data_IF_280306057392
#
_entry.id   IF_280306057392
#
_cell.length_a   1.000
_cell.length_b   1.000
_cell.length_c   1.000
_cell.angle_alpha   90.00
_cell.angle_beta   90.00
_cell.angle_gamma   90.00
#
_symmetry.space_group_name_H-M   'P 1'
#
loop_
_entity.id
_entity.type
_entity.pdbx_description
1 polymer ?
#
# COMPACT_ATOMS: atom_id res chain seq x y z
N UNK A 1 2.69 32.16 1.26
CA UNK A 1 3.60 31.87 2.19
C UNK A 1 3.77 32.70 2.46
N UNK A 2 4.71 33.24 3.78
CA UNK A 2 5.31 33.88 4.32
C UNK A 2 5.84 33.47 5.99
N UNK A 3 6.96 33.80 6.27
CA UNK A 3 7.89 33.10 7.53
C UNK A 3 7.07 34.13 8.34
N UNK A 4 7.30 33.96 9.70
CA UNK A 4 7.12 34.73 10.80
C UNK A 4 8.42 35.43 11.38
N UNK A 5 9.70 35.21 10.82
CA UNK A 5 10.58 35.33 11.09
C UNK A 5 11.06 36.69 10.45
N UNK A 6 11.34 37.94 10.70
CA UNK A 6 11.67 38.92 9.89
C UNK A 6 12.48 39.05 9.40
N UNK A 7 13.43 38.46 9.14
CA UNK A 7 14.73 37.95 8.20
C UNK A 7 14.64 37.29 6.81
N UNK A 8 14.01 36.10 7.23
CA UNK A 8 13.01 35.09 6.10
C UNK A 8 12.06 36.13 5.69
N UNK A 9 10.91 36.53 5.78
CA UNK A 9 10.13 37.52 4.80
C UNK A 9 10.80 38.64 4.40
N UNK A 10 12.37 39.47 4.63
CA UNK A 10 12.87 40.14 3.84
C UNK A 10 13.93 39.34 3.11
N UNK A 11 14.30 38.53 3.02
CA UNK A 11 14.81 37.22 2.03
C UNK A 11 14.05 36.88 0.82
N UNK A 12 12.55 36.53 1.53
CA UNK A 12 12.14 36.48 0.01
C UNK A 12 11.38 37.59 -0.77
N UNK A 13 11.05 38.89 0.09
CA UNK A 13 10.84 39.71 -0.98
C UNK A 13 12.37 40.45 -1.40
N UNK A 14 13.63 40.03 -1.39
CA UNK A 14 14.68 40.14 -1.75
C UNK A 14 14.74 39.36 -3.15
N UNK A 15 14.44 37.67 -2.68
CA UNK A 15 14.27 36.69 -3.76
C UNK A 15 13.29 37.05 -5.04
N UNK A 16 12.43 37.68 -4.70
CA UNK A 16 11.30 38.37 -5.88
C UNK A 16 11.74 39.07 -6.74
N UNK A 17 13.02 40.14 -6.23
CA UNK A 17 13.18 41.36 -7.18
C UNK A 17 14.51 40.87 -7.75
N UNK A 18 15.34 40.22 -7.38
CA UNK A 18 16.82 39.48 -7.31
C UNK A 18 16.87 38.02 -7.35
N UNK A 19 16.43 36.87 -8.12
CA UNK A 19 16.25 35.87 -8.00
C UNK A 19 17.42 35.11 -8.30
N UNK A 20 17.78 34.30 -7.97
CA UNK A 20 19.32 33.81 -8.16
C UNK A 20 19.67 33.37 -9.19
N UNK A 21 18.93 32.99 -9.80
CA UNK A 21 18.34 32.27 -11.49
C UNK A 21 18.83 33.06 -12.39
N UNK A 22 18.87 34.48 -12.16
CA UNK A 22 19.25 35.79 -13.02
C UNK A 22 20.43 36.39 -12.22
N UNK A 23 21.58 36.83 -13.26
CA UNK A 23 22.71 37.28 -13.16
C UNK A 23 22.57 38.94 -13.29
N UNK A 24 22.57 39.60 -11.69
CA UNK A 24 22.24 41.63 -11.88
C UNK A 24 23.24 42.07 -10.95
N UNK A 25 24.53 41.13 -11.04
CA UNK A 25 25.87 41.74 -10.16
C UNK A 25 26.61 42.52 -11.18
N UNK A 26 26.62 42.24 -12.67
CA UNK A 26 27.29 43.31 -13.58
C UNK A 26 26.98 44.56 -14.18
N UNK A 27 26.03 44.88 -13.02
CA UNK A 27 25.20 46.51 -13.27
C UNK A 27 25.15 46.92 -11.41
N UNK A 28 24.75 48.50 -11.96
CA UNK A 28 23.79 49.55 -10.71
C UNK A 28 22.13 48.23 -10.31
N UNK A 29 21.89 47.27 -11.82
CA UNK A 29 20.85 46.57 -11.08
C UNK A 29 20.45 45.90 -10.29
N UNK A 30 21.56 44.94 -10.00
CA UNK A 30 21.81 44.65 -8.11
C UNK A 30 21.12 45.71 -7.02
N UNK A 31 22.04 46.56 -6.90
CA UNK A 31 21.99 47.98 -5.97
C UNK A 31 20.16 48.16 -6.05
N UNK A 32 19.52 48.42 -7.64
CA UNK A 32 18.34 49.05 -7.41
C UNK A 32 17.14 48.20 -7.25
N UNK A 33 17.56 46.68 -7.29
CA UNK A 33 16.54 45.69 -6.71
C UNK A 33 16.42 45.50 -5.46
N UNK A 34 17.73 45.21 -4.77
CA UNK A 34 18.25 45.69 -3.10
C UNK A 34 17.14 46.67 -2.96
N UNK A 35 17.58 47.82 -3.08
CA UNK A 35 16.71 49.12 -2.60
C UNK A 35 15.45 49.05 -2.84
N UNK A 36 14.43 48.60 -3.66
CA UNK A 36 13.53 48.50 -4.17
C UNK A 36 12.68 47.36 -3.10
N UNK A 37 13.75 46.38 -2.87
CA UNK A 37 13.19 45.15 -1.82
C UNK A 37 13.20 45.81 -0.01
N UNK A 38 14.13 46.41 0.34
CA UNK A 38 14.39 47.67 1.44
C UNK A 38 13.01 48.68 1.32
N UNK A 39 12.66 49.02 0.54
CA UNK A 39 11.56 49.98 0.12
C UNK A 39 10.69 49.48 0.29
N UNK A 40 9.82 48.43 -0.29
CA UNK A 40 8.90 47.67 -0.29
C UNK A 40 8.92 46.93 1.22
N UNK A 41 9.88 46.69 1.88
CA UNK A 41 9.63 45.90 3.36
C UNK A 41 9.23 46.86 4.50
N UNK A 42 9.93 48.37 4.15
CA UNK A 42 9.60 49.24 5.05
C UNK A 42 8.32 50.19 4.73
N UNK A 43 8.08 50.61 3.27
CA UNK A 43 6.67 51.78 3.31
C UNK A 43 5.41 51.07 2.37
N UNK A 44 5.83 49.41 2.29
CA UNK A 44 4.55 48.93 1.52
C UNK A 44 5.17 49.11 0.33
N UNK A 45 3.89 48.44 -0.49
CA UNK A 45 3.75 48.50 -2.06
C UNK A 45 3.63 49.67 -2.88
N UNK A 46 3.43 50.82 -1.88
CA UNK A 46 2.95 51.86 -2.46
C UNK A 46 4.59 52.39 -2.75
N UNK A 47 5.35 52.40 -2.42
CA UNK A 47 6.69 52.72 -2.45
C UNK A 47 7.26 53.36 -4.04
N UNK A 48 7.09 52.46 -4.66
CA UNK A 48 7.33 53.44 -5.97
C UNK A 48 6.69 54.55 -6.48
N UNK A 49 5.54 54.97 -6.20
CA UNK A 49 4.62 56.08 -6.32
C UNK A 49 5.34 57.56 -5.13
N UNK A 50 5.90 56.87 -3.84
CA UNK A 50 6.69 57.63 -2.99
C UNK A 50 8.00 58.28 -4.08
N UNK A 51 8.77 57.14 -4.60
CA UNK A 51 10.14 57.83 -4.95
C UNK A 51 9.85 58.44 -6.35
N UNK A 52 8.61 58.24 -6.88
CA UNK A 52 8.31 59.03 -8.34
C UNK A 52 8.30 60.57 -7.65
N UNK A 53 7.21 60.52 -6.78
CA UNK A 53 6.72 61.87 -6.10
C UNK A 53 8.38 62.60 -5.50
N UNK A 54 9.29 62.03 -4.86
CA UNK A 54 10.14 62.64 -4.25
C UNK A 54 11.16 62.83 -5.64
N UNK A 55 10.68 62.08 -6.55
CA UNK A 55 11.65 62.37 -8.25
C UNK A 55 11.07 63.53 -8.68
N UNK A 56 10.37 64.44 -8.42
CA UNK A 56 8.90 65.26 -8.98
C UNK A 56 9.07 64.71 -10.64
N UNK A 57 8.32 62.95 -10.20
CA UNK A 57 7.79 62.29 -11.25
C UNK A 57 6.27 62.22 -10.84
N UNK A 58 5.37 61.81 -11.98
CA UNK A 58 3.89 61.48 -11.66
C UNK A 58 4.15 60.41 -10.87
N UNK A 59 3.38 59.90 -10.00
CA UNK A 59 3.13 58.78 -9.16
C UNK A 59 2.45 57.98 -9.59
N UNK A 60 1.81 58.05 -10.75
CA UNK A 60 0.94 56.99 -11.26
C UNK A 60 -0.37 56.51 -10.61
N UNK A 61 -1.37 57.01 -11.36
CA UNK A 61 -2.60 56.34 -10.57
C UNK A 61 -2.73 55.19 -10.62
N UNK A 62 -2.39 54.51 -11.51
CA UNK A 62 -2.43 52.80 -11.74
C UNK A 62 -1.77 52.25 -10.91
N UNK A 63 -0.38 52.69 -10.56
CA UNK A 63 0.57 52.12 -9.74
C UNK A 63 0.34 52.40 -8.02
N UNK A 64 -0.72 53.56 -8.13
CA UNK A 64 -0.67 53.65 -6.49
C UNK A 64 -1.85 52.71 -6.68
N UNK A 65 -3.05 52.99 -7.10
CA UNK A 65 -3.92 51.88 -7.18
C UNK A 65 -3.51 50.47 -6.61
N UNK A 66 -2.86 49.66 -7.43
CA UNK A 66 -2.52 48.26 -7.32
C UNK A 66 -1.90 48.29 -5.93
N UNK A 67 -0.97 49.38 -5.53
CA UNK A 67 0.29 49.24 -4.31
C UNK A 67 -0.80 49.24 -3.47
N UNK A 68 -2.03 49.58 -3.12
CA UNK A 68 -2.87 50.18 -2.49
C UNK A 68 -4.05 48.64 -2.01
N UNK A 69 -4.24 48.18 -2.76
CA UNK A 69 -4.78 46.51 -3.21
C UNK A 69 -3.92 45.48 -2.57
N UNK A 70 -2.63 45.44 -3.04
CA UNK A 70 -1.22 45.12 -2.86
C UNK A 70 -1.15 45.09 -1.23
N UNK A 71 -0.83 45.92 -0.53
CA UNK A 71 -1.42 46.58 1.02
C UNK A 71 -2.41 45.74 1.57
N UNK A 72 -3.69 46.40 1.14
CA UNK A 72 -4.74 45.52 1.71
C UNK A 72 -4.59 44.16 2.07
N UNK A 73 -4.63 43.37 0.74
CA UNK A 73 -4.26 42.32 0.76
C UNK A 73 -2.82 41.67 2.03
N UNK A 74 -2.36 42.39 1.72
CA UNK A 74 -0.80 41.93 3.18
C UNK A 74 -2.25 42.12 4.54
N UNK A 75 -1.93 43.28 4.90
CA UNK A 75 -2.88 43.35 6.12
C UNK A 75 -3.91 42.23 6.23
N UNK A 76 -5.04 41.89 5.66
CA UNK A 76 -5.91 40.83 6.03
C UNK A 76 -5.10 39.62 6.09
N UNK A 77 -4.46 39.52 5.45
CA UNK A 77 -3.38 38.17 5.89
C UNK A 77 -2.61 38.10 6.85
N UNK A 78 -1.69 39.31 7.50
CA UNK A 78 -1.49 39.25 8.80
C UNK A 78 -2.34 39.54 9.97
N UNK A 79 -3.72 39.79 9.95
CA UNK A 79 -4.98 39.55 10.64
C UNK A 79 -5.31 38.25 10.42
N UNK A 80 -5.11 37.81 9.41
CA UNK A 80 -5.50 36.45 9.09
C UNK A 80 -4.81 35.72 10.01
N UNK A 81 -3.41 35.37 9.94
CA UNK A 81 -2.39 34.78 10.64
C UNK A 81 -1.86 35.13 12.32
N UNK A 82 -2.64 35.90 12.49
CA UNK A 82 -2.28 36.51 13.80
C UNK A 82 -3.83 35.78 15.13
N UNK A 83 -4.58 35.62 14.20
CA UNK A 83 -5.73 34.65 14.55
C UNK A 83 -5.63 33.71 15.75
N UNK A 84 -6.19 33.62 16.58
CA UNK A 84 -5.95 32.09 17.16
C UNK A 84 -5.86 30.82 16.80
N UNK A 85 -7.11 30.86 15.61
CA UNK A 85 -7.60 29.89 14.93
C UNK A 85 -6.09 29.59 13.85
N UNK A 86 -5.93 30.14 13.05
CA UNK A 86 -4.92 29.81 12.36
C UNK A 86 -3.41 29.53 12.91
N UNK A 87 -2.90 30.20 13.93
CA UNK A 87 -1.86 29.36 14.89
C UNK A 87 -2.20 28.52 15.74
N UNK A 88 -3.56 27.72 16.00
CA UNK A 88 -3.96 26.56 16.49
C UNK A 88 -3.46 25.56 15.15
N UNK A 89 -3.63 25.92 14.26
CA UNK A 89 -3.47 25.25 12.97
C UNK A 89 -2.20 24.83 12.25
N UNK A 90 -1.38 26.36 12.75
CA UNK A 90 -0.15 25.81 11.93
C UNK A 90 0.70 25.22 13.23
N UNK A 91 0.14 24.87 14.22
CA UNK A 91 0.71 24.01 15.56
C UNK A 91 0.41 22.70 15.12
N UNK A 92 -0.84 22.76 14.74
CA UNK A 92 -1.12 20.96 14.74
C UNK A 92 -0.45 20.66 13.28
N UNK A 93 -0.19 21.30 12.56
CA UNK A 93 0.02 20.94 10.75
C UNK A 93 1.56 20.48 11.14
N UNK A 94 2.36 21.61 12.21
CA UNK A 94 3.51 21.32 12.50
C UNK A 94 4.13 20.08 13.38
N UNK A 95 3.09 19.39 14.23
CA UNK A 95 3.02 18.46 14.54
C UNK A 95 2.81 17.32 14.08
N UNK A 96 2.15 17.74 13.14
CA UNK A 96 1.81 16.23 12.17
C UNK A 96 2.96 15.98 10.85
N UNK A 97 3.72 17.21 10.84
CA UNK A 97 4.66 17.26 9.97
C UNK A 97 5.68 16.54 10.54
N UNK A 98 6.18 16.88 11.60
CA UNK A 98 7.30 15.86 12.68
C UNK A 98 6.69 14.75 13.04
N UNK A 99 5.64 14.14 13.00
CA UNK A 99 4.91 12.75 13.13
C UNK A 99 5.33 12.28 12.26
N UNK A 100 5.54 12.83 10.63
CA UNK A 100 5.30 11.82 9.37
C UNK A 100 6.87 11.76 9.27
N UNK A 101 7.55 12.71 9.70
CA UNK A 101 9.04 12.61 9.43
C UNK A 101 9.20 11.57 9.69
N UNK A 102 9.09 11.26 11.49
CA UNK A 102 9.69 10.40 12.21
C UNK A 102 8.76 9.00 11.92
N UNK A 103 8.24 8.88 11.32
CA UNK A 103 7.69 7.71 10.78
C UNK A 103 8.49 6.96 9.80
N UNK A 104 8.50 8.30 8.38
CA UNK A 104 8.94 7.84 7.44
C UNK A 104 10.90 7.03 8.07
N UNK A 105 11.31 7.85 8.68
CA UNK A 105 12.59 7.86 9.46
C UNK A 105 12.71 6.15 9.74
N UNK A 106 11.93 5.25 11.01
CA UNK A 106 11.45 4.37 11.29
C UNK A 106 11.46 3.53 10.00
N UNK A 107 10.49 3.72 8.93
CA UNK A 107 10.09 2.67 8.16
C UNK A 107 11.44 2.40 6.97
N UNK A 108 12.18 3.77 6.43
CA UNK A 108 12.99 4.23 5.71
C UNK A 108 14.71 3.49 6.25
N UNK A 109 14.52 3.49 7.48
CA UNK A 109 15.87 3.88 8.34
C UNK A 109 16.92 5.01 7.53
N UNK A 110 18.15 5.56 8.18
CA UNK A 110 18.70 6.20 7.84
C UNK A 110 19.33 6.45 6.58
N UNK A 111 18.67 7.30 6.04
CA UNK A 111 19.20 6.83 4.28
C UNK A 111 20.31 8.02 4.11
N UNK A 112 19.96 9.16 4.66
CA UNK A 112 21.30 10.32 4.53
C UNK A 112 21.75 10.44 5.85
N UNK A 113 22.91 10.59 6.37
CA UNK A 113 23.91 11.47 7.16
C UNK A 113 24.60 12.58 6.73
N UNK A 114 24.61 13.70 7.41
CA UNK A 114 25.45 14.55 7.35
C UNK A 114 26.88 14.18 7.92
N UNK A 115 27.62 14.10 7.04
CA UNK A 115 28.71 13.62 7.15
C UNK A 115 29.36 11.84 7.20
N UNK A 116 29.13 11.22 6.50
CA UNK A 116 29.39 9.84 6.44
C UNK A 116 30.70 9.43 6.69
N UNK A 117 31.67 9.29 7.66
CA UNK A 117 32.50 8.55 8.24
C UNK A 117 32.61 6.99 7.86
N UNK A 118 32.91 6.91 6.50
CA UNK A 118 33.19 5.06 6.13
C UNK A 118 32.89 4.06 6.74
N UNK A 119 32.97 4.17 8.28
CA UNK A 119 33.69 3.08 9.57
C UNK A 119 32.23 2.65 10.18
N UNK A 120 30.55 2.98 9.66
CA UNK A 120 29.53 1.91 10.57
C UNK A 120 29.10 0.79 9.61
N UNK A 121 29.05 -0.42 10.31
CA UNK A 121 28.66 -1.67 10.02
C UNK A 121 27.65 -1.27 8.80
N UNK A 122 27.37 -1.63 8.06
CA UNK A 122 26.39 -2.14 6.80
C UNK A 122 24.87 -0.94 6.82
N UNK A 123 25.00 0.03 6.64
CA UNK A 123 23.63 0.85 7.36
C UNK A 123 22.11 -0.12 6.91
N UNK A 124 21.21 -0.08 7.88
CA UNK A 124 20.30 -0.92 7.93
C UNK A 124 19.25 -0.37 6.75
N UNK A 125 19.63 -1.00 5.64
CA UNK A 125 18.38 -0.38 4.48
C UNK A 125 16.97 -0.83 4.26
N UNK A 126 16.77 -2.17 5.49
CA UNK A 126 15.55 -2.84 5.20
C UNK A 126 14.31 -2.17 5.46
N UNK A 127 13.38 -1.67 4.15
CA UNK A 127 12.22 -1.14 4.37
C UNK A 127 11.35 -1.85 5.23
N UNK A 128 10.57 -1.28 6.54
CA UNK A 128 9.41 -1.74 7.06
C UNK A 128 8.30 -1.91 5.67
N UNK A 129 7.33 -3.07 5.97
CA UNK A 129 6.02 -2.58 5.01
C UNK A 129 5.51 -2.02 5.22
N UNK A 130 4.63 -1.63 4.58
CA UNK A 130 2.99 -0.03 5.07
C UNK A 130 1.80 -0.76 4.71
N UNK A 131 0.89 -0.60 5.28
CA UNK A 131 -0.35 -0.90 4.57
C UNK A 131 -0.52 -0.90 3.13
N UNK A 132 -1.26 -1.61 2.30
CA UNK A 132 -0.89 -1.04 0.67
C UNK A 132 -2.56 -0.70 1.08
N UNK A 133 -3.02 0.03 0.39
CA UNK A 133 -3.98 0.49 -0.08
C UNK A 133 -4.77 0.53 -1.47
N UNK A 134 -6.13 -0.03 -1.42
CA UNK A 134 -6.67 -0.06 -2.96
C UNK A 134 -7.26 0.90 -3.53
N UNK A 135 -6.80 1.22 -4.78
CA UNK A 135 -7.11 2.41 -5.48
C UNK A 135 -7.95 2.10 -6.96
N UNK A 136 -8.58 3.17 -6.99
CA UNK A 136 -9.61 3.04 -8.71
C UNK A 136 -8.98 2.45 -9.93
N UNK A 137 -7.81 2.36 -10.00
CA UNK A 137 -7.11 2.17 -10.96
C UNK A 137 -6.56 0.58 -11.23
N UNK A 138 -6.72 0.11 -9.84
CA UNK A 138 -6.09 -1.53 -9.85
C UNK A 138 -6.90 -2.16 -10.68
N UNK A 139 -6.15 -2.87 -11.14
CA UNK A 139 -6.65 -4.46 -12.09
C UNK A 139 -7.14 -5.61 -10.86
N UNK A 140 -7.88 -6.41 -11.28
CA UNK A 140 -7.93 -7.32 -10.54
C UNK A 140 -8.23 -8.83 -11.24
N UNK A 141 -7.38 -9.45 -10.66
CA UNK A 141 -7.37 -11.22 -11.30
C UNK A 141 -7.99 -11.89 -10.01
N UNK A 142 -8.56 -12.61 -10.54
CA UNK A 142 -9.43 -13.43 -10.20
C UNK A 142 -8.77 -14.95 -10.36
N UNK A 143 -8.55 -15.66 -9.17
CA UNK A 143 -8.03 -16.76 -9.77
C UNK A 143 -8.31 -18.20 -8.43
N UNK A 144 -8.47 -19.47 -8.89
CA UNK A 144 -8.92 -20.35 -8.14
C UNK A 144 -7.96 -22.14 -8.68
N UNK A 145 -7.95 -22.76 -7.53
CA UNK A 145 -6.90 -24.22 -7.62
C UNK A 145 -7.88 -24.84 -7.22
N UNK A 146 -7.81 -26.01 -8.22
CA UNK A 146 -8.04 -27.43 -7.79
C UNK A 146 -6.85 -28.15 -7.37
N UNK A 147 -7.17 -29.11 -6.39
CA UNK A 147 -5.93 -29.69 -5.65
C UNK A 147 -5.92 -31.15 -5.50
N UNK A 148 -5.27 -32.00 -5.32
CA UNK A 148 -4.78 -33.71 -4.90
C UNK A 148 -6.13 -33.83 -3.70
N UNK A 149 -6.12 -32.92 -2.95
CA UNK A 149 -6.70 -32.60 -1.77
C UNK A 149 -7.16 -31.76 -0.52
N UNK A 150 -7.59 -31.36 0.67
CA UNK A 150 -7.73 -30.46 1.17
C UNK A 150 -6.46 -30.18 1.95
N UNK A 151 -4.84 -30.72 1.40
CA UNK A 151 -3.75 -30.52 2.47
C UNK A 151 -3.19 -28.86 2.19
N UNK A 152 -2.54 -28.17 2.60
CA UNK A 152 -1.74 -27.18 2.30
C UNK A 152 -0.54 -27.58 1.20
N UNK A 153 -0.01 -28.63 1.46
CA UNK A 153 1.09 -29.41 0.91
C UNK A 153 0.46 -30.21 -0.72
N UNK A 154 -0.49 -30.27 -0.25
CA UNK A 154 -1.53 -30.76 -1.66
C UNK A 154 -0.92 -30.41 -2.55
N UNK A 155 -0.55 -31.23 -4.09
CA UNK A 155 -0.26 -30.63 -5.68
C UNK A 155 -1.70 -29.65 -6.14
N UNK A 156 -1.06 -28.73 -6.85
CA UNK A 156 -2.34 -28.32 -7.62
C UNK A 156 -2.97 -29.29 -8.95
N UNK A 157 -3.72 -29.47 -9.16
CA UNK A 157 -4.82 -30.05 -10.45
C UNK A 157 -4.99 -29.21 -11.64
N UNK A 158 -5.35 -28.07 -11.22
CA UNK A 158 -6.04 -27.02 -12.03
C UNK A 158 -5.69 -25.62 -11.95
N UNK A 159 -5.08 -24.66 -12.31
CA UNK A 159 -5.02 -23.59 -11.53
C UNK A 159 -6.00 -22.23 -12.81
N UNK A 160 -6.90 -21.79 -12.77
CA UNK A 160 -7.51 -20.86 -13.30
C UNK A 160 -7.37 -19.59 -13.11
N UNK A 161 -7.65 -18.29 -14.01
CA UNK A 161 -7.73 -17.39 -13.70
C UNK A 161 -8.50 -16.46 -14.54
N UNK A 162 -8.72 -15.02 -14.41
CA UNK A 162 -9.21 -13.96 -15.30
C UNK A 162 -9.40 -12.68 -14.79
N UNK A 163 -9.22 -11.99 -15.71
CA UNK A 163 -8.70 -10.61 -15.87
C UNK A 163 -9.70 -10.16 -16.72
N UNK A 164 -10.62 -8.78 -16.91
CA UNK A 164 -11.05 -8.12 -18.03
C UNK A 164 -11.62 -9.49 -18.53
N UNK A 165 -11.70 -9.24 -20.02
CA UNK A 165 -12.31 -10.07 -20.83
C UNK A 165 -11.15 -11.27 -21.14
N UNK A 166 -10.09 -11.42 -20.37
CA UNK A 166 -9.10 -12.41 -20.72
C UNK A 166 -9.11 -13.49 -19.27
N UNK A 167 -9.22 -14.59 -19.93
CA UNK A 167 -8.87 -15.99 -19.28
C UNK A 167 -7.96 -16.59 -19.24
N UNK A 168 -6.97 -17.35 -18.25
CA UNK A 168 -6.66 -18.06 -17.81
C UNK A 168 -6.85 -19.73 -17.56
N UNK A 169 -6.12 -20.49 -18.07
CA UNK A 169 -6.58 -21.92 -17.45
C UNK A 169 -5.06 -22.85 -17.82
N UNK A 170 -4.78 -23.85 -16.90
CA UNK A 170 -3.78 -25.23 -16.91
C UNK A 170 -4.99 -26.17 -15.99
N UNK A 171 -4.32 -27.10 -16.81
CA UNK A 171 -4.55 -28.73 -15.82
C UNK A 171 -2.75 -29.11 -15.25
N UNK A 172 -2.64 -29.65 -14.88
CA UNK A 172 -1.47 -29.74 -14.19
C UNK A 172 -1.07 -31.17 -13.43
N UNK A 173 0.31 -31.90 -13.77
CA UNK A 173 0.13 -33.33 -13.72
C UNK A 173 0.54 -33.27 -12.00
N UNK A 174 -0.41 -33.93 -11.34
CA UNK A 174 -0.02 -34.58 -9.67
C UNK A 174 0.86 -34.83 -10.26
N UNK A 175 1.69 -35.13 -8.59
CA UNK A 175 2.91 -36.24 -7.92
C UNK A 175 2.58 -36.96 -6.85
N UNK A 176 0.96 -36.65 -6.58
CA UNK A 176 0.59 -37.48 -5.49
C UNK A 176 -1.03 -37.90 -6.30
N UNK A 177 -1.30 -38.74 -5.50
CA UNK A 177 -2.40 -39.43 -5.76
C UNK A 177 -3.87 -38.26 -5.46
N UNK A 178 -4.53 -38.03 -6.49
CA UNK A 178 -6.03 -36.99 -6.33
C UNK A 178 -6.68 -38.37 -5.02
N UNK A 179 -7.24 -37.62 -4.07
CA UNK A 179 -8.35 -38.19 -3.41
C UNK A 179 -9.44 -38.50 -3.87
N UNK A 180 -10.02 -39.63 -3.46
CA UNK A 180 -11.41 -39.62 -4.28
C UNK A 180 -12.63 -38.71 -3.83
N UNK A 181 -12.31 -38.11 -2.57
CA UNK A 181 -13.33 -36.45 -1.99
C UNK A 181 -13.22 -35.35 -3.49
N UNK A 182 -11.80 -35.61 -3.72
CA UNK A 182 -11.48 -34.47 -4.54
C UNK A 182 -11.30 -34.98 -6.19
N UNK A 183 -11.35 -35.95 -6.66
CA UNK A 183 -12.15 -36.39 -7.47
C UNK A 183 -13.47 -36.42 -7.86
N UNK A 184 -14.00 -37.25 -7.39
CA UNK A 184 -15.65 -36.70 -6.64
C UNK A 184 -16.08 -35.38 -6.96
N UNK A 185 -15.52 -34.22 -6.41
CA UNK A 185 -15.96 -32.85 -6.40
C UNK A 185 -15.53 -32.51 -7.93
N UNK A 186 -14.67 -32.56 -8.27
CA UNK A 186 -13.65 -31.81 -9.40
C UNK A 186 -13.88 -32.59 -10.97
N UNK A 187 -14.44 -33.68 -10.65
CA UNK A 187 -14.25 -34.53 -11.83
C UNK A 187 -12.56 -34.89 -12.55
N UNK A 188 -11.96 -34.57 -11.32
CA UNK A 188 -10.28 -34.78 -12.51
C UNK A 188 -9.80 -36.07 -12.05
N UNK A 189 -9.36 -37.06 -12.49
CA UNK A 189 -8.74 -37.81 -12.81
C UNK A 189 -7.57 -37.84 -13.11
N UNK A 190 -6.33 -38.52 -12.63
CA UNK A 190 -5.16 -38.55 -13.55
C UNK A 190 -4.50 -40.31 -13.43
N UNK A 191 -4.69 -40.61 -14.81
CA UNK A 191 -3.61 -42.03 -14.61
C UNK A 191 -2.16 -42.01 -14.82
N UNK A 192 -1.45 -42.53 -13.48
CA UNK A 192 -0.17 -42.71 -13.60
C UNK A 192 0.92 -43.54 -14.38
N UNK A 193 0.05 -44.87 -14.78
CA UNK A 193 0.33 -45.69 -15.69
C UNK A 193 0.23 -45.03 -17.15
N UNK A 194 -0.30 -44.16 -17.54
CA UNK A 194 -0.25 -43.53 -19.03
C UNK A 194 -0.31 -41.82 -19.17
N UNK A 195 0.21 -41.71 -17.88
CA UNK A 195 0.50 -39.86 -17.87
C UNK A 195 -0.42 -39.47 -18.25
N UNK A 196 -1.98 -39.51 -18.47
CA UNK A 196 -3.14 -38.88 -19.01
C UNK A 196 -4.03 -38.33 -17.39
N UNK A 197 -4.23 -36.70 -17.99
CA UNK A 197 -5.64 -36.50 -17.15
C UNK A 197 -6.74 -36.67 -17.78
N UNK A 198 -8.11 -36.66 -17.38
CA UNK A 198 -8.93 -36.45 -17.70
C UNK A 198 -10.29 -35.71 -16.75
N UNK A 199 -11.08 -35.26 -16.83
CA UNK A 199 -11.99 -34.31 -16.64
C UNK A 199 -13.75 -34.89 -16.82
N UNK A 200 -14.30 -35.26 -15.91
CA UNK A 200 -15.52 -35.43 -16.40
C UNK A 200 -15.25 -36.94 -17.43
N UNK A 201 -14.35 -37.45 -17.45
CA UNK A 201 -13.89 -38.71 -18.40
C UNK A 201 -13.44 -38.04 -19.97
N UNK A 202 -13.23 -36.94 -20.27
CA UNK A 202 -12.66 -36.46 -21.50
C UNK A 202 -11.01 -36.17 -20.77
N UNK A 203 -10.23 -36.80 -21.90
CA UNK A 203 -8.89 -36.49 -22.19
C UNK A 203 -8.40 -34.71 -22.03
N UNK A 204 -7.50 -34.52 -21.18
CA UNK A 204 -7.13 -32.45 -21.00
C UNK A 204 -5.69 -32.65 -21.06
N UNK A 205 -5.16 -31.94 -21.76
CA UNK A 205 -3.99 -31.27 -22.33
C UNK A 205 -3.02 -30.71 -20.70
N UNK A 206 -2.10 -31.51 -19.98
CA UNK A 206 -1.48 -31.09 -18.81
C UNK A 206 0.09 -30.34 -19.22
N UNK A 207 0.55 -29.68 -18.22
CA UNK A 207 1.81 -29.35 -18.04
C UNK A 207 2.13 -29.56 -16.64
N UNK A 208 3.45 -29.61 -16.31
CA UNK A 208 4.31 -29.59 -15.34
C UNK A 208 3.62 -28.26 -14.31
N UNK A 209 3.94 -28.89 -13.19
CA UNK A 209 3.68 -27.75 -11.87
C UNK A 209 4.42 -26.27 -11.98
N UNK A 210 6.04 -26.14 -12.59
CA UNK A 210 6.64 -25.45 -13.29
C UNK A 210 5.76 -24.50 -13.79
N UNK A 211 6.02 -25.24 -15.19
CA UNK A 211 5.39 -24.55 -16.21
C UNK A 211 4.27 -23.78 -16.19
N UNK A 212 3.13 -24.38 -15.14
CA UNK A 212 1.63 -23.69 -14.66
C UNK A 212 1.94 -22.67 -13.96
N UNK A 213 2.78 -22.76 -13.10
CA UNK A 213 3.33 -21.56 -12.64
C UNK A 213 3.95 -20.19 -12.95
N UNK A 214 4.46 -21.15 -14.32
CA UNK A 214 5.60 -19.83 -14.98
C UNK A 214 4.28 -18.94 -15.84
N UNK A 215 3.31 -19.68 -16.57
CA UNK A 215 2.81 -19.34 -17.56
C UNK A 215 1.38 -18.59 -16.71
N UNK A 216 1.20 -18.61 -15.32
CA UNK A 216 0.14 -18.07 -14.34
C UNK A 216 0.96 -16.58 -13.81
N UNK A 217 2.29 -16.52 -13.82
CA UNK A 217 3.06 -15.52 -13.70
C UNK A 217 3.25 -14.51 -15.03
N UNK A 218 3.08 -15.37 -16.01
CA UNK A 218 3.16 -14.39 -17.54
C UNK A 218 2.13 -13.72 -17.64
N UNK A 219 0.59 -14.72 -17.43
CA UNK A 219 -0.72 -14.09 -17.29
C UNK A 219 -1.03 -12.87 -16.25
N UNK A 220 -0.04 -13.26 -15.15
CA UNK A 220 -0.16 -11.70 -14.47
C UNK A 220 0.24 -10.23 -14.34
N UNK A 221 1.45 -10.43 -15.60
CA UNK A 221 2.39 -9.48 -16.21
C UNK A 221 1.48 -8.77 -17.50
N UNK A 222 0.66 -10.01 -17.73
CA UNK A 222 -0.62 -9.08 -18.57
C UNK A 222 -1.00 -7.24 -17.83
N UNK A 223 -1.05 -7.12 -16.68
CA UNK A 223 -1.46 -5.75 -15.84
C UNK A 223 -0.75 -5.68 -15.37
N UNK A 224 -0.65 -4.12 -14.95
CA UNK A 224 0.53 -3.47 -13.80
C UNK A 224 -0.01 -3.90 -12.30
N UNK A 225 0.76 -4.88 -12.15
CA UNK A 225 0.62 -5.48 -10.33
C UNK A 225 -0.68 -5.56 -10.07
N UNK A 226 -1.53 -6.24 -10.37
CA UNK A 226 -2.95 -6.59 -10.36
C UNK A 226 -2.96 -6.95 -8.80
N UNK A 227 -4.20 -6.95 -7.96
CA UNK A 227 -4.91 -7.28 -6.91
C UNK A 227 -5.10 -8.60 -7.50
N UNK A 228 -4.48 -9.91 -7.05
CA UNK A 228 -5.48 -11.47 -6.74
C UNK A 228 -6.66 -11.41 -6.17
N UNK A 229 -7.70 -12.10 -6.46
CA UNK A 229 -9.09 -11.95 -5.79
C UNK A 229 -9.63 -13.67 -5.95
N UNK A 230 -9.73 -14.13 -4.83
CA UNK A 230 -10.40 -15.50 -4.68
C UNK A 230 -10.90 -15.44 -3.64
N UNK A 231 -11.78 -16.29 -3.52
CA UNK A 231 -13.24 -16.57 -1.84
C UNK A 231 -12.29 -18.36 -1.14
N UNK A 232 -12.27 -17.69 0.17
CA UNK A 232 -11.39 -18.01 1.30
C UNK A 232 -9.81 -18.44 0.70
N UNK A 233 -9.34 -17.75 -0.59
CA UNK A 233 -7.68 -18.06 -0.31
C UNK A 233 -6.68 -18.01 0.52
N UNK A 234 -7.34 -16.82 1.15
CA UNK A 234 -6.44 -16.69 2.30
C UNK A 234 -6.01 -17.72 3.26
N UNK A 235 -6.99 -18.85 3.28
CA UNK A 235 -6.60 -20.03 4.45
C UNK A 235 -6.25 -21.14 3.42
N UNK A 236 -6.09 -21.62 1.89
CA UNK A 236 -6.11 -22.03 1.19
C UNK A 236 -5.20 -21.68 -0.22
N UNK A 237 -5.71 -21.33 -1.04
CA UNK A 237 -5.21 -21.13 -2.29
C UNK A 237 -3.92 -20.45 -2.16
N UNK A 238 -3.77 -19.29 -1.74
CA UNK A 238 -2.46 -18.63 -1.42
C UNK A 238 -1.50 -19.63 -0.42
N UNK A 239 -1.72 -20.66 0.53
CA UNK A 239 -0.74 -21.30 1.08
C UNK A 239 0.12 -22.35 -0.19
N UNK A 240 -1.50 -23.10 -0.56
CA UNK A 240 -0.61 -23.95 -1.55
C UNK A 240 0.21 -23.38 -2.74
N UNK A 241 -0.33 -22.34 -3.37
CA UNK A 241 0.45 -21.62 -4.14
C UNK A 241 1.45 -20.68 -3.66
N UNK A 242 1.83 -20.42 -2.26
CA UNK A 242 3.28 -20.43 -1.73
C UNK A 242 3.93 -20.82 -1.52
N UNK A 243 3.45 -22.31 -1.18
CA UNK A 243 4.38 -23.18 -1.12
C UNK A 243 5.17 -23.74 -2.27
N UNK A 244 4.25 -24.16 -3.86
CA UNK A 244 4.38 -24.42 -4.41
C UNK A 244 5.48 -23.25 -5.39
N UNK A 245 5.19 -21.85 -5.15
CA UNK A 245 6.22 -20.72 -5.71
C UNK A 245 7.95 -21.04 -5.16
N UNK A 246 7.44 -21.11 -3.90
CA UNK A 246 8.57 -21.44 -3.10
C UNK A 246 9.42 -22.92 -3.20
N UNK A 247 9.49 -23.54 -3.68
CA UNK A 247 9.38 -24.83 -4.56
C UNK A 247 10.75 -24.81 -5.32
N UNK A 248 10.03 -23.91 -6.38
CA UNK A 248 11.11 -23.50 -7.57
C UNK A 248 11.41 -21.98 -7.35
N UNK A 249 11.64 -21.76 -6.43
CA UNK A 249 12.25 -20.23 -6.57
C UNK A 249 11.30 -19.04 -7.61
N UNK A 250 10.12 -19.38 -7.73
CA UNK A 250 9.80 -18.37 -8.19
C UNK A 250 8.77 -17.17 -7.42
N UNK A 251 8.90 -17.31 -6.15
CA UNK A 251 7.63 -16.43 -5.43
C UNK A 251 8.42 -14.98 -5.15
N UNK A 252 10.00 -14.73 -5.64
CA UNK A 252 10.41 -13.13 -5.73
C UNK A 252 9.51 -12.54 -7.10
N UNK A 253 9.94 -13.35 -8.29
CA UNK A 253 8.97 -13.06 -9.47
C UNK A 253 7.69 -12.96 -9.46
N UNK A 254 6.58 -13.97 -8.89
CA UNK A 254 5.39 -13.68 -8.42
C UNK A 254 5.06 -12.56 -7.52
N UNK A 255 5.73 -12.11 -6.48
CA UNK A 255 5.42 -11.07 -5.58
C UNK A 255 6.11 -9.65 -6.18
N UNK A 256 6.89 -9.70 -7.28
CA UNK A 256 7.33 -8.54 -7.85
C UNK A 256 5.98 -8.17 -8.99
N UNK A 257 5.07 -9.15 -9.30
CA UNK A 257 4.22 -9.27 -10.83
C UNK A 257 2.42 -8.70 -9.84
N UNK A 258 2.48 -9.12 -8.61
CA UNK A 258 1.33 -8.47 -8.19
C UNK A 258 1.40 -7.63 -6.77
N UNK A 259 0.13 -7.12 -6.26
CA UNK A 259 0.02 -5.77 -5.16
C UNK A 259 -0.05 -6.41 -3.81
N UNK A 260 -1.09 -7.55 -4.13
CA UNK A 260 -1.63 -8.29 -3.00
C UNK A 260 -2.40 -8.67 -3.08
N UNK A 261 -4.14 -9.05 -2.31
CA UNK A 261 -4.86 -10.27 -2.81
C UNK A 261 -6.08 -9.82 -1.69
N UNK A 262 -6.84 -10.31 -2.16
CA UNK A 262 -8.60 -10.04 -1.15
C UNK A 262 -9.01 -11.70 -1.04
N UNK A 263 -9.27 -11.98 -0.31
CA UNK A 263 -10.30 -12.86 0.25
C UNK A 263 -11.89 -12.27 0.50
N UNK A 264 -12.37 -13.07 -0.91
CA UNK A 264 -13.35 -12.08 -0.59
C UNK A 264 -15.02 -13.12 0.33
N UNK A 265 -14.73 -14.35 1.06
CA UNK A 265 -15.00 -14.47 2.00
C UNK A 265 -15.55 -13.88 3.39
N UNK A 266 -14.19 -12.98 2.97
CA UNK A 266 -14.14 -12.29 4.46
C UNK A 266 -14.87 -10.73 4.15
N UNK A 267 -15.07 -10.09 3.29
CA UNK A 267 -16.08 -9.43 2.15
C UNK A 267 -16.96 -9.40 2.27
N UNK A 268 -17.44 -10.37 1.83
CA UNK A 268 -19.17 -11.45 1.36
C UNK A 268 -19.06 -11.17 3.32
N UNK A 269 -18.97 -11.57 4.48
CA UNK A 269 -18.94 -11.98 5.66
C UNK A 269 -19.73 -10.03 6.50
N UNK A 270 -18.60 -9.26 5.81
CA UNK A 270 -18.83 -8.07 6.09
C UNK A 270 -20.43 -7.58 5.60
N UNK A 271 -20.09 -7.52 4.25
CA UNK A 271 -21.34 -6.78 3.41
C UNK A 271 -22.44 -7.08 3.32
N UNK A 272 -22.87 -8.54 3.38
CA UNK A 272 -23.65 -9.75 2.72
C UNK A 272 -24.31 -10.05 4.31
N UNK A 273 -25.74 -9.51 4.85
CA UNK A 273 -26.09 -10.01 6.01
C UNK A 273 -26.85 -11.03 5.99
N UNK A 274 -26.29 -12.35 7.06
CA UNK A 274 -26.39 -13.28 7.23
C UNK A 274 -28.39 -14.22 6.90
N UNK A 275 -29.07 -13.41 6.89
CA UNK A 275 -30.28 -13.39 7.26
C UNK A 275 -30.37 -13.53 5.12
N UNK A 276 -29.71 -13.03 4.14
CA UNK A 276 -29.98 -12.80 3.28
C UNK A 276 -29.14 -14.33 2.24
N UNK A 277 -28.37 -14.85 3.72
CA UNK A 277 -28.08 -16.27 2.55
C UNK A 277 -27.57 -17.41 3.76
N UNK A 278 -28.38 -18.69 2.94
CA UNK A 278 -27.90 -19.68 3.97
C UNK A 278 -26.44 -19.89 4.97
N UNK A 279 -25.48 -19.94 3.96
CA UNK A 279 -23.90 -20.03 4.11
C UNK A 279 -23.25 -18.80 3.52
N UNK A 280 -22.10 -18.84 3.19
CA UNK A 280 -20.99 -17.90 2.60
C UNK A 280 -20.10 -18.87 1.82
N UNK A 281 -20.49 -20.00 0.86
CA UNK A 281 -19.92 -20.66 -0.13
C UNK A 281 -20.32 -19.77 -0.58
N UNK A 282 -19.49 -19.78 -1.64
CA UNK A 282 -18.89 -19.23 -3.11
C UNK A 282 -20.54 -19.42 -3.95
N UNK A 283 -20.76 -20.36 -3.74
CA UNK A 283 -21.92 -21.40 -5.06
C UNK A 283 -23.65 -20.37 -4.30
N UNK A 284 -23.60 -20.85 -2.37
CA UNK A 284 -24.49 -20.41 -2.31
C UNK A 284 -24.59 -18.26 -2.71
N UNK A 285 -23.70 -17.79 -2.50
CA UNK A 285 -23.60 -16.26 -2.56
C UNK A 285 -23.95 -16.19 -4.38
N UNK A 286 -24.04 -16.92 -5.35
CA UNK A 286 -23.56 -16.44 -6.79
C UNK A 286 -25.12 -16.61 -6.74
N UNK A 287 -25.87 -18.36 -6.03
CA UNK A 287 -27.63 -18.34 -6.00
C UNK A 287 -27.83 -17.30 -5.73
N UNK A 288 -28.09 -16.72 -4.12
CA UNK A 288 -28.97 -15.78 -3.89
C UNK A 288 -28.50 -14.35 -4.26
N UNK A 289 -27.64 -14.09 -4.81
CA UNK A 289 -27.30 -12.57 -4.71
C UNK A 289 -27.26 -12.68 -6.22
N UNK A 290 -26.86 -13.68 -7.16
CA UNK A 290 -27.21 -13.16 -9.04
C UNK A 290 -28.28 -14.19 -9.07
N UNK A 291 -28.92 -14.70 -8.79
CA UNK A 291 -29.59 -15.38 -8.95
C UNK A 291 -29.29 -16.58 -10.26
N UNK A 292 -28.31 -16.75 -9.97
CA UNK A 292 -28.01 -17.69 -11.16
C UNK A 292 -27.06 -19.10 -10.24
N UNK A 293 -26.52 -20.28 -10.70
CA UNK A 293 -26.08 -21.69 -10.86
C UNK A 293 -24.92 -21.36 -12.14
N UNK A 294 -24.18 -22.16 -11.40
CA UNK A 294 -23.26 -22.82 -12.50
C UNK A 294 -22.03 -24.16 -11.92
N UNK A 295 -21.61 -24.41 -12.95
CA UNK A 295 -20.81 -26.05 -12.78
C UNK A 295 -19.60 -25.40 -11.58
N UNK A 296 -19.41 -25.18 -10.12
CA UNK A 296 -18.64 -25.48 -9.39
C UNK A 296 -17.79 -26.49 -8.93
N UNK A 297 -16.75 -26.46 -8.69
CA UNK A 297 -15.54 -27.15 -8.57
C UNK A 297 -14.41 -27.47 -10.04
N UNK A 298 -14.91 -26.40 -10.43
CA UNK A 298 -14.29 -26.30 -11.82
C UNK A 298 -13.70 -24.52 -11.84
N UNK A 299 -12.34 -24.63 -11.72
CA UNK A 299 -11.80 -23.09 -11.23
C UNK A 299 -11.69 -22.40 -12.54
N UNK A 300 -12.30 -22.48 -13.41
CA UNK A 300 -12.44 -21.54 -14.80
C UNK A 300 -13.57 -20.87 -14.31
N UNK A 301 -15.15 -22.04 -14.45
CA UNK A 301 -16.26 -21.80 -14.05
C UNK A 301 -16.72 -20.86 -12.58
N UNK A 302 -15.78 -21.10 -11.36
CA UNK A 302 -15.81 -20.74 -10.02
C UNK A 302 -14.66 -19.16 -10.44
N UNK A 303 -14.00 -19.18 -10.91
CA UNK A 303 -13.31 -17.74 -11.25
C UNK A 303 -14.17 -16.81 -11.78
N UNK A 304 -15.28 -17.22 -13.13
CA UNK A 304 -15.63 -16.91 -13.97
C UNK A 304 -16.91 -15.89 -12.78
N UNK A 305 -17.40 -16.73 -12.35
CA UNK A 305 -18.62 -16.52 -10.98
C UNK A 305 -18.28 -15.34 -10.12
N UNK A 306 -17.02 -16.10 -9.69
CA UNK A 306 -16.39 -14.95 -8.15
C UNK A 306 -16.53 -13.84 -8.99
N UNK A 307 -16.13 -13.48 -10.28
CA UNK A 307 -15.32 -12.20 -10.73
C UNK A 307 -17.03 -11.74 -11.06
N UNK A 308 -18.41 -11.51 -11.79
CA UNK A 308 -19.48 -11.38 -11.84
C UNK A 308 -20.18 -11.09 -10.73
N UNK A 309 -19.65 -11.61 -9.35
CA UNK A 309 -20.30 -11.24 -7.79
C UNK A 309 -19.34 -10.56 -7.34
N UNK A 310 -17.82 -10.27 -7.43
CA UNK A 310 -17.39 -9.08 -6.88
C UNK A 310 -17.92 -7.85 -7.53
N UNK A 311 -17.82 -8.02 -8.68
CA UNK A 311 -18.20 -6.71 -9.65
C UNK A 311 -19.61 -6.21 -9.35
N UNK A 312 -20.49 -7.08 -9.42
CA UNK A 312 -21.75 -6.43 -9.26
C UNK A 312 -22.08 -6.47 -7.51
N UNK A 313 -21.44 -6.94 -6.55
CA UNK A 313 -21.84 -6.93 -5.01
C UNK A 313 -21.12 -5.91 -3.93
N UNK A 314 -19.74 -6.85 -4.26
CA UNK A 314 -18.31 -6.72 -3.55
C UNK A 314 -17.57 -5.65 -3.57
N UNK A 315 -17.34 -5.06 -4.88
CA UNK A 315 -16.24 -3.95 -5.25
C UNK A 315 -15.89 -3.02 -4.64
N UNK A 316 -17.58 -2.03 -4.81
CA UNK A 316 -17.78 -1.13 -4.35
C UNK A 316 -17.63 -0.78 -2.58
N UNK A 317 -17.59 -2.20 -2.36
CA UNK A 317 -17.42 -2.68 -0.49
C UNK A 317 -16.43 -2.74 -0.35
N UNK A 318 -14.93 -2.75 -0.77
CA UNK A 318 -13.88 -3.34 -0.75
C UNK A 318 -13.16 -1.61 -0.08
N UNK A 319 -12.85 -2.16 1.63
CA UNK A 319 -11.85 -1.77 2.28
C UNK A 319 -10.26 -1.78 2.10
N UNK A 320 -9.78 -1.07 2.68
CA UNK A 320 -8.05 -1.17 2.41
C UNK A 320 -7.39 -2.54 3.41
N UNK A 321 -8.36 -2.70 4.31
CA UNK A 321 -7.97 -3.73 5.44
C UNK A 321 -8.34 -4.89 4.20
N UNK A 322 -9.07 -4.69 3.78
CA UNK A 322 -9.19 -6.42 3.02
C UNK A 322 -8.04 -6.64 1.65
N UNK A 323 -7.37 -5.98 1.78
CA UNK A 323 -6.14 -6.12 0.83
C UNK A 323 -4.90 -6.97 1.74
N UNK A 324 -4.81 -7.95 1.66
CA UNK A 324 -3.21 -8.64 2.45
C UNK A 324 -2.29 -8.90 1.22
N UNK A 325 -1.39 -8.25 2.23
CA UNK A 325 0.19 -9.08 1.64
C UNK A 325 0.60 -10.33 0.76
N UNK A 326 1.18 -10.48 -0.19
CA UNK A 326 1.70 -12.08 -0.59
C UNK A 326 1.90 -12.48 0.50
N UNK A 327 2.97 -12.08 1.38
CA UNK A 327 3.61 -12.52 2.43
C UNK A 327 2.97 -12.77 3.94
N UNK A 328 1.29 -12.69 4.03
CA UNK A 328 0.60 -12.81 4.81
C UNK A 328 0.67 -13.86 5.40
N UNK A 329 0.74 -14.81 5.11
CA UNK A 329 0.97 -16.45 6.12
C UNK A 329 1.66 -16.42 6.71
N UNK A 330 3.59 -16.25 5.87
CA UNK A 330 4.81 -16.26 6.43
C UNK A 330 5.15 -15.11 7.61
N UNK A 331 4.29 -13.95 7.59
CA UNK A 331 4.24 -12.76 7.99
C UNK A 331 3.31 -13.82 9.54
N UNK A 332 2.40 -13.86 9.43
CA UNK A 332 1.89 -14.64 10.73
C UNK A 332 2.53 -15.94 11.23
N UNK A 333 3.57 -16.55 10.89
CA UNK A 333 4.10 -17.40 11.25
C UNK A 333 5.17 -16.79 12.32
N UNK A 334 5.72 -15.85 12.03
CA UNK A 334 6.87 -15.40 12.05
C UNK A 334 6.33 -14.79 13.67
N UNK A 335 5.59 -14.11 13.88
CA UNK A 335 4.70 -13.92 15.63
C UNK A 335 4.33 -15.15 16.23
N UNK A 336 4.31 -16.31 15.87
CA UNK A 336 3.92 -17.67 17.01
C UNK A 336 4.57 -17.36 18.12
N UNK A 337 5.73 -16.91 18.41
CA UNK A 337 6.97 -16.72 19.71
C UNK A 337 5.82 -15.83 20.99
N UNK A 338 5.07 -14.69 20.05
CA UNK A 338 4.37 -13.25 21.18
C UNK A 338 3.49 -13.69 21.04
N UNK A 339 2.42 -14.98 20.26
CA UNK A 339 1.07 -15.43 20.36
C UNK A 339 1.19 -16.58 21.65
N UNK A 340 2.14 -17.34 21.67
CA UNK A 340 2.38 -18.33 22.33
C UNK A 340 2.96 -17.75 23.93
N UNK A 341 3.05 -16.86 24.29
CA UNK A 341 3.15 -15.84 25.40
C UNK A 341 2.44 -14.83 25.39
N UNK A 342 1.45 -15.06 24.79
CA UNK A 342 -0.01 -14.10 25.09
C UNK A 342 0.18 -12.65 24.75
N UNK A 343 1.57 -12.56 24.43
CA UNK A 343 1.46 -10.85 24.13
C UNK A 343 0.77 -10.33 23.29
N UNK A 344 0.55 -10.95 21.85
CA UNK A 344 -0.50 -10.59 20.88
C UNK A 344 -1.30 -11.30 20.96
N UNK A 345 -2.38 -11.02 20.22
CA UNK A 345 -3.82 -12.35 19.92
C UNK A 345 -3.63 -12.32 18.48
N UNK A 346 -4.17 -13.31 17.97
CA UNK A 346 -4.47 -13.64 16.42
C UNK A 346 -5.03 -12.90 15.56
N UNK A 347 -6.37 -11.58 16.40
CA UNK A 347 -6.60 -10.33 15.46
C UNK A 347 -5.23 -9.22 15.33
N UNK A 348 -4.48 -9.07 16.21
CA UNK A 348 -3.27 -8.24 16.33
C UNK A 348 -2.19 -8.54 15.37
N UNK A 349 -2.12 -10.14 15.50
CA UNK A 349 -0.99 -10.70 14.06
C UNK A 349 -1.49 -10.41 13.00
N UNK A 350 -2.89 -10.64 13.07
CA UNK A 350 -3.49 -10.55 11.76
C UNK A 350 -3.45 -9.33 11.05
N UNK A 351 -3.55 -8.14 11.47
CA UNK A 351 -3.58 -6.75 11.21
C UNK A 351 -1.73 -6.28 10.83
N UNK A 352 -0.90 -6.99 11.38
CA UNK A 352 0.28 -7.01 10.97
C UNK A 352 0.82 -7.27 10.27
N UNK A 353 0.51 -8.78 9.87
CA UNK A 353 0.79 -9.84 9.33
C UNK A 353 0.30 -9.45 7.57
N UNK A 354 -0.76 -8.69 7.57
CA UNK A 354 -1.99 -7.46 6.78
C UNK A 354 -0.92 -6.96 5.61
N UNK A 355 -0.33 -6.34 6.22
CA UNK A 355 0.70 -5.21 5.83
C UNK A 355 1.80 -5.36 5.35
N UNK A 356 2.29 -7.24 5.46
CA UNK A 356 3.47 -8.04 5.25
C UNK A 356 4.68 -7.25 6.65
N UNK A 357 4.20 -6.78 7.67
CA UNK A 357 5.07 -6.96 8.90
C UNK A 357 5.34 -7.99 9.68
N UNK A 358 6.42 -8.39 9.53
CA UNK A 358 7.15 -9.93 10.75
C UNK A 358 8.02 -9.10 11.39
N UNK A 359 8.02 -10.26 12.69
CA UNK A 359 8.68 -9.94 13.84
C UNK A 359 10.29 -9.31 13.78
N UNK A 360 10.65 -9.71 12.78
CA UNK A 360 12.43 -9.06 12.60
C UNK A 360 12.20 -7.50 12.08
N UNK A 361 10.81 -7.26 11.30
CA UNK A 361 10.56 -5.60 11.30
C UNK A 361 10.31 -5.20 12.77
N UNK A 362 10.05 -5.79 13.69
CA UNK A 362 9.70 -5.34 14.97
C UNK A 362 11.13 -5.16 15.60
N UNK A 363 11.52 -5.73 15.48
CA UNK A 363 13.45 -5.48 15.76
C UNK A 363 14.11 -4.65 15.27
N UNK A 364 13.93 -4.64 14.07
CA UNK A 364 14.59 -2.93 13.09
C UNK A 364 13.88 -1.74 13.85
N UNK A 365 12.88 -1.72 13.78
CA UNK A 365 11.96 -0.71 14.17
C UNK A 365 12.05 -0.18 15.41
N UNK A 366 12.58 -1.68 16.67
CA UNK A 366 13.30 -1.07 17.91
C UNK A 366 14.79 -0.33 18.20
N UNK A 367 15.10 -1.23 17.16
CA UNK A 367 16.86 -0.42 16.97
C UNK A 367 17.09 0.68 16.29
N UNK A 368 16.17 1.33 15.58
CA UNK A 368 15.98 2.30 14.62
C UNK A 368 15.64 3.35 15.74
N UNK A 369 14.89 3.21 16.69
CA UNK A 369 14.04 4.10 17.68
C UNK A 369 13.44 3.80 18.75
N UNK A 370 13.30 4.02 20.15
CA UNK A 370 12.53 3.59 21.37
C UNK A 370 11.26 3.51 21.03
N UNK A 371 10.84 5.04 20.28
CA UNK A 371 9.14 5.12 19.83
C UNK A 371 9.10 3.90 18.57
N UNK A 372 9.83 3.10 17.95
CA UNK A 372 9.30 2.76 16.09
C UNK A 372 8.19 1.79 16.46
N UNK A 373 8.26 0.74 17.56
CA UNK A 373 7.96 -0.13 17.62
C UNK A 373 6.21 0.20 17.86
N UNK A 374 5.76 1.07 18.34
CA UNK A 374 4.79 2.07 18.38
C UNK A 374 4.37 2.85 17.40
N UNK A 375 5.56 3.47 16.38
CA UNK A 375 5.11 3.79 15.02
C UNK A 375 4.08 2.94 14.01
N UNK A 376 5.08 1.46 13.79
CA UNK A 376 4.98 0.21 13.30
C UNK A 376 3.43 0.01 13.58
N UNK A 377 3.03 -0.15 14.71
CA UNK A 377 1.94 -0.68 15.44
C UNK A 377 0.71 0.54 14.90
N UNK A 378 1.58 1.54 15.72
CA UNK A 378 -0.10 3.06 15.06
C UNK A 378 0.00 2.76 13.43
N UNK A 379 0.20 2.41 12.68
CA UNK A 379 0.68 2.91 11.07
C UNK A 379 -0.39 1.60 10.75
N UNK A 380 -0.02 0.87 11.69
CA UNK A 380 -1.40 -0.74 11.30
C UNK A 380 -2.65 -1.29 11.95
N UNK A 381 -3.12 0.52 12.47
CA UNK A 381 -4.16 0.54 13.80
C UNK A 381 -4.08 -0.45 14.22
N UNK A 382 -3.22 -0.68 14.89
CA UNK A 382 -2.37 -1.71 16.80
C UNK A 382 -2.78 -0.39 17.70
N UNK A 383 -3.24 -0.55 18.91
CA UNK A 383 -3.23 0.44 19.75
C UNK A 383 -1.77 0.14 20.12
N UNK A 384 -1.01 1.57 20.78
CA UNK A 384 0.22 1.38 21.20
C UNK A 384 0.23 0.53 22.60
N UNK A 385 -0.88 0.09 23.47
CA UNK A 385 -0.31 -1.08 24.35
C UNK A 385 0.46 -1.78 24.09
N UNK A 386 0.38 -2.59 22.97
CA UNK A 386 1.17 -3.74 22.73
C UNK A 386 2.96 -3.21 22.67
N UNK A 387 2.86 -2.56 22.47
CA UNK A 387 4.58 -1.50 22.07
C UNK A 387 5.19 -2.31 23.26
N UNK A 388 4.95 -1.93 24.63
CA UNK A 388 5.94 -2.13 25.92
C UNK A 388 5.86 -3.52 26.20
N UNK A 389 5.59 -4.50 26.09
CA UNK A 389 5.24 -5.89 25.96
C UNK A 389 5.92 -6.63 25.05
N UNK A 390 6.07 -6.37 24.03
CA UNK A 390 6.76 -6.38 22.57
C UNK A 390 7.80 -6.03 22.60
N UNK A 391 8.18 -4.98 22.92
CA UNK A 391 9.78 -4.80 23.49
C UNK A 391 10.24 -4.75 24.70
N UNK A 392 9.36 -5.45 25.61
CA UNK A 392 10.79 -6.27 26.58
C UNK A 392 10.87 -7.82 25.89
N UNK A 393 10.14 -8.37 25.13
CA UNK A 393 10.25 -9.47 24.35
C UNK A 393 11.75 -9.25 23.76
N UNK A 394 11.31 -8.43 22.92
CA UNK A 394 12.55 -8.55 21.64
C UNK A 394 14.17 -8.14 22.40
N UNK A 395 13.91 -7.61 23.96
CA UNK A 395 15.28 -6.80 23.94
C UNK A 395 15.73 -8.07 25.39
N UNK A 396 15.08 -8.93 25.98
CA UNK A 396 15.39 -10.27 26.69
C UNK A 396 16.20 -11.28 25.63
N UNK A 397 17.15 -11.52 26.24
CA UNK A 397 18.59 -12.45 25.40
C UNK A 397 17.73 -13.84 25.33
N UNK A 398 17.37 -14.99 24.35
CA UNK A 398 16.53 -16.15 24.01
C UNK A 398 17.58 -16.72 25.15
N UNK A 399 17.55 -17.37 26.38
CA UNK A 399 17.62 -18.48 26.91
C UNK A 399 18.15 -19.90 26.11
#
# INVERSE_FOLDING_TARGET
MGSTQGNENFNQIVASKAPKSRFYGGSSSLSNRLSASVLQKNEGYTWLSKVNEASLLSPGQHTLSIGKKMDKKLKRERERQNTKEFKRRRIQLKKQKKKSEFRSKVKEGTTYENNAEVNEPMPDIQEIPSPSTINDSDNFVFFDLETTGLSRNSDITQIAAACGSNTFQRYVIPRTEITQEASAITGITFSHSTNKMYVNGTLVETCSVEQSLLDFIDFLKLNDRPILVGHNIANFDMLVLENRLKEFHLFSTFSACAKGFIDTLKVSKRVIPKHEVENYKQQTLVKEILQSTYSAHNAKEDVLSLKKLFEVKLQEKCINEDLYNLNYNHAKVSFKPLIDRKIINSLICSKLARSGVHLCHLKIANARDENGVKAVLTDNHVTAKYAGPIIQFLTVPEE
#
